data_IF_202396620782
#
_entry.id   IF_202396620782
#
_cell.length_a   1.000
_cell.length_b   1.000
_cell.length_c   1.000
_cell.angle_alpha   90.00
_cell.angle_beta   90.00
_cell.angle_gamma   90.00
#
_symmetry.space_group_name_H-M   'P 1'
#
loop_
_entity.id
_entity.type
_entity.pdbx_description
1 polymer ?
#
# COMPACT_ATOMS: atom_id res chain seq x y z
N UNK A 1 -32.86 6.52 -17.14
CA UNK A 1 -32.22 6.53 -15.58
C UNK A 1 -30.78 5.65 -15.26
N UNK A 2 -29.68 6.42 -15.22
CA UNK A 2 -28.48 5.41 -15.18
C UNK A 2 -28.50 5.60 -13.79
N UNK A 3 -28.31 4.47 -13.34
CA UNK A 3 -27.79 3.65 -11.91
C UNK A 3 -26.39 4.28 -11.71
N UNK A 4 -25.74 5.14 -10.58
CA UNK A 4 -24.79 5.60 -10.01
C UNK A 4 -23.95 4.14 -9.98
N UNK A 5 -22.59 4.08 -10.28
CA UNK A 5 -22.37 3.34 -9.63
C UNK A 5 -21.60 3.25 -8.51
N UNK A 6 -21.49 2.54 -7.49
CA UNK A 6 -20.91 2.78 -6.13
C UNK A 6 -19.75 3.66 -6.14
N UNK A 7 -19.42 4.56 -5.34
CA UNK A 7 -18.07 5.22 -5.65
C UNK A 7 -17.04 4.53 -4.90
N UNK A 8 -16.38 3.75 -5.52
CA UNK A 8 -14.90 3.08 -5.02
C UNK A 8 -13.88 3.83 -4.40
N UNK A 9 -13.11 3.31 -3.65
CA UNK A 9 -12.37 3.34 -2.51
C UNK A 9 -11.10 3.66 -3.05
N UNK A 10 -10.15 4.57 -3.67
CA UNK A 10 -9.22 4.59 -4.52
C UNK A 10 -8.16 4.14 -2.79
N UNK A 11 -7.21 3.05 -3.08
CA UNK A 11 -6.61 3.00 -1.62
C UNK A 11 -5.18 2.27 -2.45
N UNK A 12 -4.33 2.34 -1.53
CA UNK A 12 -2.92 2.69 -1.80
C UNK A 12 -2.42 1.91 -0.23
N UNK A 13 -1.75 0.55 -0.55
CA UNK A 13 -1.28 -0.17 1.07
C UNK A 13 -0.09 -0.29 0.19
N UNK A 14 0.90 -0.23 1.59
CA UNK A 14 2.02 -0.21 1.46
C UNK A 14 2.49 -1.60 1.59
N UNK A 15 3.91 -2.04 1.45
CA UNK A 15 4.29 -3.65 1.38
C UNK A 15 4.13 -4.09 2.86
N UNK A 16 3.55 -3.75 4.06
CA UNK A 16 3.69 -4.10 4.97
C UNK A 16 2.29 -5.07 5.31
N UNK A 17 1.22 -4.46 4.63
CA UNK A 17 -0.18 -5.31 4.49
C UNK A 17 -0.37 -6.32 2.79
N UNK A 18 0.53 -6.30 2.62
CA UNK A 18 0.71 -7.24 1.54
C UNK A 18 1.84 -8.29 2.33
N UNK A 19 2.64 -8.14 2.90
CA UNK A 19 3.26 -9.23 3.39
C UNK A 19 2.41 -10.01 4.58
N UNK A 20 2.07 -8.81 5.44
CA UNK A 20 0.70 -9.71 6.44
C UNK A 20 -0.12 -10.65 6.11
N UNK A 21 -0.41 -10.01 4.93
CA UNK A 21 -1.68 -10.94 4.01
C UNK A 21 -0.88 -12.55 3.69
N UNK A 22 0.28 -12.50 3.49
CA UNK A 22 0.29 -13.61 2.97
C UNK A 22 1.03 -14.35 3.56
N UNK A 23 2.23 -13.51 4.51
CA UNK A 23 3.14 -14.31 5.73
C UNK A 23 3.18 -13.97 7.21
N UNK A 24 2.32 -12.83 7.33
CA UNK A 24 1.75 -12.82 8.66
C UNK A 24 1.78 -13.46 9.58
N UNK A 25 2.39 -13.04 10.97
CA UNK A 25 1.86 -14.63 11.61
C UNK A 25 1.00 -13.73 13.19
N UNK A 26 0.53 -13.17 13.21
CA UNK A 26 -0.32 -12.83 14.33
C UNK A 26 -1.52 -12.75 13.00
N UNK A 27 -2.73 -13.92 13.44
CA UNK A 27 -3.78 -13.56 13.40
C UNK A 27 -5.08 -13.21 12.70
N UNK A 28 -4.97 -12.20 13.84
CA UNK A 28 -5.68 -10.74 13.40
C UNK A 28 -5.34 -9.65 12.17
N UNK A 29 -4.10 -9.67 12.60
CA UNK A 29 -3.68 -8.55 12.14
C UNK A 29 -3.93 -9.38 10.73
N UNK A 30 -3.09 -10.96 10.16
CA UNK A 30 -3.74 -11.27 8.95
C UNK A 30 -4.93 -10.74 8.66
N UNK A 31 -6.37 -11.65 9.00
CA UNK A 31 -7.43 -11.21 8.51
C UNK A 31 -7.47 -10.11 8.07
N UNK A 32 -7.14 -8.76 8.98
CA UNK A 32 -7.43 -7.31 8.56
C UNK A 32 -6.77 -7.29 7.20
N UNK A 33 -5.43 -7.48 7.05
CA UNK A 33 -4.67 -7.44 5.59
C UNK A 33 -5.66 -8.31 4.64
N UNK A 34 -5.96 -9.28 4.53
CA UNK A 34 -6.61 -10.35 4.02
C UNK A 34 -7.80 -9.31 3.51
N UNK A 35 -9.12 -9.31 4.06
CA UNK A 35 -10.00 -8.57 4.05
C UNK A 35 -10.17 -7.03 3.21
N UNK A 36 -8.75 -6.61 3.75
CA UNK A 36 -8.79 -5.20 2.41
C UNK A 36 -8.20 -5.22 1.42
N UNK A 37 -7.56 -6.15 0.87
CA UNK A 37 -7.30 -6.60 -0.37
C UNK A 37 -8.12 -7.09 -0.99
N UNK A 38 -8.92 -8.08 0.03
CA UNK A 38 -10.39 -8.51 -0.76
C UNK A 38 -11.75 -7.83 -0.80
N UNK A 39 -11.70 -6.40 -0.75
CA UNK A 39 -12.74 -5.09 -0.31
C UNK A 39 -13.20 -4.88 -1.52
N UNK A 40 -14.26 -5.95 -2.51
CA UNK A 40 -14.34 -5.25 -3.78
C UNK A 40 -15.02 -3.80 -3.91
N UNK A 41 -14.75 -2.89 -2.85
CA UNK A 41 -15.32 -1.66 -3.34
C UNK A 41 -14.21 -0.96 -3.14
N UNK A 42 -12.52 -1.43 -3.19
CA UNK A 42 -11.21 -0.72 -3.12
C UNK A 42 -10.98 -0.94 -4.49
N UNK A 43 -10.56 -0.19 -5.41
CA UNK A 43 -9.48 0.60 -6.39
C UNK A 43 -8.21 0.26 -5.98
N UNK A 44 -7.34 -0.45 -6.27
CA UNK A 44 -5.89 -0.31 -5.58
C UNK A 44 -4.61 0.58 -6.56
N UNK A 45 -4.03 0.88 -6.01
CA UNK A 45 -2.92 1.80 -6.53
C UNK A 45 -1.87 1.30 -6.56
N UNK A 46 -0.90 1.28 -7.44
CA UNK A 46 0.62 1.04 -6.49
C UNK A 46 1.92 1.88 -7.66
N UNK A 47 2.79 1.78 -6.89
CA UNK A 47 3.97 2.31 -7.98
C UNK A 47 5.13 1.28 -8.07
N UNK A 48 6.44 1.03 -8.76
CA UNK A 48 7.49 0.44 -9.12
C UNK A 48 8.24 0.13 -7.67
N UNK A 49 8.36 1.53 -6.80
CA UNK A 49 8.68 0.67 -5.85
C UNK A 49 8.48 0.01 -4.65
N UNK A 50 6.98 -0.20 -4.96
CA UNK A 50 5.90 -1.26 -4.07
C UNK A 50 6.22 -3.00 -4.35
N UNK A 51 6.91 -2.99 -6.17
CA UNK A 51 7.40 -4.12 -6.31
C UNK A 51 8.41 -4.14 -5.96
N UNK A 52 9.33 -3.42 -6.19
CA UNK A 52 10.87 -3.35 -5.82
C UNK A 52 11.03 -3.95 -4.15
N UNK A 53 9.95 -3.48 -3.46
CA UNK A 53 9.83 -4.17 -1.87
C UNK A 53 9.65 -5.27 -2.26
N UNK A 54 8.44 -6.21 -2.55
CA UNK A 54 7.52 -7.32 -2.17
C UNK A 54 8.21 -7.99 -3.26
N UNK A 55 8.76 -8.26 -4.30
CA UNK A 55 9.27 -8.83 -5.31
C UNK A 55 10.78 -9.93 -5.21
N UNK A 56 11.74 -8.97 -5.14
CA UNK A 56 13.13 -9.55 -5.16
C UNK A 56 13.29 -10.65 -4.59
N UNK A 57 12.48 -10.47 -2.97
CA UNK A 57 12.95 -11.81 -2.54
C UNK A 57 12.67 -12.92 -2.37
N UNK A 58 11.31 -13.46 -2.64
CA UNK A 58 10.39 -14.26 -3.54
C UNK A 58 11.23 -14.76 -4.28
N UNK A 59 11.53 -13.78 -4.84
CA UNK A 59 12.17 -14.18 -6.68
C UNK A 59 13.46 -15.05 -6.36
N UNK A 60 14.28 -14.68 -5.61
CA UNK A 60 15.19 -14.90 -5.27
C UNK A 60 15.16 -16.69 -4.43
N UNK A 61 14.50 -16.72 -3.77
CA UNK A 61 14.32 -17.69 -2.58
C UNK A 61 13.49 -18.70 -3.55
N UNK A 62 12.57 -18.47 -4.55
CA UNK A 62 11.76 -19.73 -5.20
C UNK A 62 10.50 -19.85 -4.05
N UNK A 63 9.93 -18.50 -3.41
CA UNK A 63 8.62 -18.64 -2.39
C UNK A 63 7.89 -18.29 -3.38
N UNK A 64 7.36 -19.46 -4.35
CA UNK A 64 6.19 -19.28 -5.55
C UNK A 64 5.00 -19.05 -4.58
N UNK A 65 4.55 -19.43 -3.49
CA UNK A 65 3.49 -19.34 -3.04
C UNK A 65 3.35 -17.62 -3.04
N UNK A 66 4.27 -16.50 -2.06
CA UNK A 66 4.24 -16.02 -1.84
C UNK A 66 4.18 -14.68 -3.10
N UNK A 67 5.34 -15.05 -4.42
CA UNK A 67 5.14 -14.78 -5.62
C UNK A 67 4.44 -14.27 -6.49
N UNK A 68 3.75 -15.82 -6.63
CA UNK A 68 2.44 -15.65 -7.17
C UNK A 68 1.48 -14.75 -6.36
N UNK A 69 1.08 -14.65 -5.14
CA UNK A 69 0.14 -13.75 -4.20
C UNK A 69 0.50 -12.21 -4.80
N UNK A 70 1.69 -11.88 -4.68
CA UNK A 70 1.97 -10.51 -5.11
C UNK A 70 1.47 -9.80 -6.54
N UNK A 71 2.38 -11.28 -7.20
CA UNK A 71 1.86 -11.01 -8.83
C UNK A 71 0.49 -10.57 -9.17
N UNK A 72 -0.36 -12.00 -8.49
CA UNK A 72 -1.87 -12.07 -8.31
C UNK A 72 -2.41 -10.27 -8.01
N UNK A 73 -1.99 -9.47 -6.65
CA UNK A 73 -1.98 -8.35 -6.28
C UNK A 73 -1.88 -6.95 -7.00
N UNK A 74 -0.62 -7.33 -7.49
CA UNK A 74 -0.11 -6.28 -8.74
C UNK A 74 -0.81 -6.50 -10.31
N UNK A 75 -1.53 -7.38 -10.88
CA UNK A 75 -2.42 -7.98 -11.40
C UNK A 75 -3.73 -7.00 -11.81
N UNK A 76 -3.99 -6.89 -10.44
CA UNK A 76 -5.19 -6.09 -9.92
C UNK A 76 -5.51 -4.77 -10.00
N UNK A 77 -4.57 -4.24 -10.01
CA UNK A 77 -3.73 -2.50 -9.82
C UNK A 77 -4.50 -1.33 -10.51
N UNK A 78 -5.61 -0.67 -10.66
CA UNK A 78 -6.19 0.01 -11.05
C UNK A 78 -5.32 1.00 -11.97
N UNK A 79 -4.49 1.72 -10.89
CA UNK A 79 -3.86 2.98 -11.37
C UNK A 79 -2.35 2.85 -10.83
N UNK A 80 -1.54 2.95 -12.02
CA UNK A 80 0.02 2.67 -11.60
C UNK A 80 -0.31 3.99 -11.73
N UNK A 81 1.03 4.90 -11.07
CA UNK A 81 1.79 6.29 -10.86
C UNK A 81 3.36 5.92 -11.35
N UNK A 82 3.58 7.31 -11.82
CA UNK A 82 4.45 7.19 -12.11
C UNK A 82 5.72 7.63 -11.04
N UNK A 83 7.26 7.13 -10.87
CA UNK A 83 7.70 7.33 -9.81
C UNK A 83 8.38 8.97 -9.57
N UNK A 84 9.14 9.44 -10.65
CA UNK A 84 9.61 10.39 -11.02
C UNK A 84 8.63 11.64 -10.04
N UNK A 85 7.63 12.13 -10.26
CA UNK A 85 7.16 13.12 -10.03
C UNK A 85 6.55 13.13 -8.05
N UNK A 86 6.89 11.76 -7.74
CA UNK A 86 6.56 11.58 -6.52
C UNK A 86 7.89 11.86 -5.45
N UNK A 87 8.90 11.81 -5.82
CA UNK A 87 10.40 12.11 -5.48
C UNK A 87 10.16 13.36 -4.47
N UNK A 88 10.29 14.70 -5.06
CA UNK A 88 10.09 15.98 -4.12
C UNK A 88 9.21 15.72 -3.61
N UNK A 89 7.73 15.40 -3.60
CA UNK A 89 7.18 15.31 -2.57
C UNK A 89 7.20 14.13 -1.36
N UNK A 90 7.89 13.21 -2.03
CA UNK A 90 8.38 11.97 -0.64
C UNK A 90 9.33 12.93 0.25
N UNK A 91 10.65 13.16 -0.16
CA UNK A 91 11.49 14.16 0.10
C UNK A 91 11.30 15.40 1.31
N UNK A 92 10.10 16.10 1.03
CA UNK A 92 9.35 16.90 1.45
C UNK A 92 8.58 15.91 2.81
N UNK A 93 8.12 15.09 2.81
CA UNK A 93 7.30 14.38 4.00
C UNK A 93 8.47 13.90 4.95
N UNK A 94 9.27 13.16 4.31
CA UNK A 94 10.90 12.79 5.02
C UNK A 94 10.88 13.50 5.57
N UNK A 95 11.52 14.39 5.43
CA UNK A 95 12.17 15.73 6.00
C UNK A 95 11.10 16.32 7.40
N UNK A 96 10.13 16.53 6.56
CA UNK A 96 8.74 17.11 7.76
C UNK A 96 8.59 16.04 9.03
N UNK A 97 8.06 14.84 8.92
CA UNK A 97 7.72 13.96 9.95
C UNK A 97 8.90 13.05 10.00
N UNK A 98 9.63 12.90 9.59
CA UNK A 98 11.20 11.78 9.60
C UNK A 98 10.72 10.80 9.23
N UNK A 99 10.12 10.64 8.54
CA UNK A 99 9.60 8.96 7.47
C UNK A 99 10.88 8.68 6.83
N UNK A 100 10.80 7.29 7.02
CA UNK A 100 12.06 6.99 6.02
C UNK A 100 11.52 6.53 4.44
N UNK A 101 12.27 6.65 3.43
CA UNK A 101 12.29 7.34 2.22
C UNK A 101 11.21 6.02 1.46
N UNK A 102 11.16 4.61 2.09
CA UNK A 102 10.02 4.06 1.11
C UNK A 102 8.77 3.95 1.53
N UNK A 103 8.75 4.51 3.10
CA UNK A 103 7.16 5.02 3.70
C UNK A 103 6.91 6.22 2.97
N UNK A 104 8.23 7.65 3.14
CA UNK A 104 7.67 8.80 2.45
C UNK A 104 7.10 8.34 0.94
N UNK A 105 7.54 7.85 -0.37
CA UNK A 105 7.32 7.53 -1.48
C UNK A 105 5.86 6.74 -1.36
N UNK A 106 5.76 5.32 -1.00
CA UNK A 106 4.11 5.36 -0.74
C UNK A 106 3.08 6.07 -0.07
N UNK A 107 3.45 6.89 1.04
CA UNK A 107 2.56 7.69 0.84
C UNK A 107 2.06 8.92 0.39
N UNK A 108 3.33 9.71 -0.37
CA UNK A 108 3.35 10.76 -1.45
C UNK A 108 2.37 10.25 -2.71
N UNK A 109 2.54 9.08 -3.06
CA UNK A 109 1.68 8.51 -3.93
C UNK A 109 0.60 8.37 -3.47
N UNK A 110 -0.08 7.87 -2.20
CA UNK A 110 -1.91 7.91 -1.81
C UNK A 110 -2.23 9.86 -1.88
N UNK A 111 -1.21 10.72 -0.94
CA UNK A 111 -1.56 11.98 -1.09
C UNK A 111 -1.96 12.34 -2.30
N UNK A 112 -0.99 12.05 -3.51
CA UNK A 112 -1.35 12.33 -5.11
C UNK A 112 -2.49 12.54 -5.47
N UNK A 113 -2.66 11.13 -5.22
CA UNK A 113 -4.44 10.51 -5.82
C UNK A 113 -5.59 10.65 -4.68
N UNK A 114 -5.18 11.49 -3.28
CA UNK A 114 -6.05 11.24 -2.35
C UNK A 114 -6.67 9.98 -2.02
N UNK A 115 -5.92 9.29 -1.98
CA UNK A 115 -6.09 7.57 -1.88
C UNK A 115 -6.62 7.63 -0.04
N UNK A 116 -7.38 6.22 0.27
CA UNK A 116 -6.61 5.93 1.32
C UNK A 116 -5.48 5.37 1.43
N UNK A 117 -4.56 5.59 2.07
CA UNK A 117 -3.63 4.75 2.62
C UNK A 117 -3.31 3.63 3.93
N UNK A 118 -2.99 2.50 3.48
CA UNK A 118 -3.10 1.18 4.37
C UNK A 118 -1.64 0.91 5.01
N UNK A 119 -1.56 0.84 6.17
CA UNK A 119 0.17 0.14 7.02
C UNK A 119 -0.42 -0.45 7.95
N UNK A 120 0.75 -1.66 8.09
CA UNK A 120 0.87 -2.21 9.20
C UNK A 120 1.49 -1.58 10.30
N UNK A 121 1.98 -0.52 10.29
CA UNK A 121 2.68 0.35 11.07
C UNK A 121 1.99 0.58 12.23
N UNK A 122 2.07 1.04 13.47
CA UNK A 122 1.43 1.12 14.62
C UNK A 122 0.87 2.50 14.27
N UNK A 123 -0.43 2.46 14.91
CA UNK A 123 -1.27 3.96 14.93
C UNK A 123 -0.32 5.14 15.52
N UNK A 124 0.73 4.98 16.18
CA UNK A 124 1.39 5.77 16.97
C UNK A 124 2.29 6.36 15.84
N UNK A 125 2.58 6.13 14.58
CA UNK A 125 3.58 6.49 14.07
C UNK A 125 3.53 7.83 13.29
N UNK A 126 4.97 8.23 12.91
CA UNK A 126 4.80 9.84 12.52
C UNK A 126 3.79 9.57 10.72
N UNK A 127 3.80 8.69 10.68
CA UNK A 127 2.59 8.91 9.09
C UNK A 127 1.25 9.09 9.00
N UNK A 128 0.88 8.53 9.94
CA UNK A 128 -0.73 8.71 10.25
C UNK A 128 -0.58 10.05 10.94
N UNK A 129 0.57 11.16 11.17
CA UNK A 129 0.44 12.46 11.51
C UNK A 129 0.09 13.45 10.51
N UNK A 130 1.49 12.53 9.52
CA UNK A 130 1.41 13.29 8.23
C UNK A 130 0.20 13.42 7.05
N UNK A 131 -0.78 12.56 6.90
CA UNK A 131 -1.50 12.37 6.19
C UNK A 131 -2.95 11.94 7.24
N UNK A 132 -3.92 12.37 7.02
CA UNK A 132 -5.27 12.20 7.85
C UNK A 132 -6.03 10.95 7.37
N UNK A 133 -6.12 10.57 5.94
CA UNK A 133 -6.31 9.32 5.22
C UNK A 133 -5.61 8.25 5.12
N UNK A 134 -4.76 8.02 6.68
CA UNK A 134 -4.15 6.75 6.72
C UNK A 134 -4.26 5.98 7.69
N UNK A 135 -4.73 4.53 7.77
CA UNK A 135 -4.95 3.78 8.29
C UNK A 135 -4.24 2.63 8.59
N UNK A 136 -4.16 2.21 10.05
CA UNK A 136 -3.58 1.38 10.83
C UNK A 136 -4.14 -0.17 10.35
N UNK A 137 -3.68 -1.63 9.90
CA UNK A 137 -4.43 -2.74 10.09
C UNK A 137 -3.87 -3.26 12.00
N UNK A 138 -2.72 -2.80 12.11
CA UNK A 138 -1.89 -2.82 13.41
C UNK A 138 -3.15 -3.40 14.63
#
# INVERSE_FOLDING_TARGET
MTMATPDKIVTFVDSSVLINAIAGQDPARKMRAVSILGDQRREFTATRFLQLEVLPMPTKYQRSRELNFYQRFFSHVTHWLDEEPLIQPALDLACRYGLGGMDALHLAAAISLNAEFISAERPGKPLYQAYQNALSIY
#
